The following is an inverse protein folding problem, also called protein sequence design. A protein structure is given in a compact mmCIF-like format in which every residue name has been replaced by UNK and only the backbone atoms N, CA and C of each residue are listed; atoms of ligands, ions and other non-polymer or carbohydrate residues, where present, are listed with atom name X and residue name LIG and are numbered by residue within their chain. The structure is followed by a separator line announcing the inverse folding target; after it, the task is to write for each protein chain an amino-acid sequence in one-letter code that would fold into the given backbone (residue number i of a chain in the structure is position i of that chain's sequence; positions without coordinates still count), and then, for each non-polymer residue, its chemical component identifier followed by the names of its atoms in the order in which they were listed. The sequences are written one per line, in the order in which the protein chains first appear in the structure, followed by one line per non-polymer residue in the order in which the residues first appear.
data_IF_976635905898
#
_entry.id   IF_976635905898
#
_cell.length_a   1.000
_cell.length_b   1.000
_cell.length_c   1.000
_cell.angle_alpha   90.00
_cell.angle_beta   90.00
_cell.angle_gamma   90.00
#
_symmetry.space_group_name_H-M   'P 1'
#
loop_
_entity.id
_entity.type
_entity.pdbx_description
1 polymer ?
#
# COMPACT_ATOMS: atom_id res chain seq x y z
N UNK A 1 -52.77 42.50 10.70
CA UNK A 1 -51.71 42.91 9.46
C UNK A 1 -50.86 41.40 9.61
N UNK A 2 -51.21 40.28 9.26
CA UNK A 2 -50.41 39.26 9.34
C UNK A 2 -49.13 39.22 7.67
N UNK A 3 -48.19 39.26 7.80
CA UNK A 3 -47.10 39.36 6.94
C UNK A 3 -46.50 37.42 6.84
N UNK A 4 -46.86 37.28 5.87
CA UNK A 4 -46.41 35.43 5.29
C UNK A 4 -45.30 36.38 4.83
N UNK A 5 -44.06 35.11 5.29
CA UNK A 5 -43.00 35.14 4.64
C UNK A 5 -42.65 33.38 4.05
N UNK A 6 -43.08 33.73 2.71
CA UNK A 6 -42.81 32.34 1.89
C UNK A 6 -41.31 32.30 2.08
N UNK A 7 -40.65 31.24 3.05
CA UNK A 7 -39.48 30.90 2.76
C UNK A 7 -39.76 29.85 1.77
N UNK A 8 -39.00 30.18 0.82
CA UNK A 8 -38.47 29.32 -0.37
C UNK A 8 -37.67 28.57 -0.11
N UNK A 9 -36.99 27.72 0.56
CA UNK A 9 -36.21 26.42 0.75
C UNK A 9 -35.81 26.06 -1.41
N UNK A 10 -35.50 26.64 -1.85
CA UNK A 10 -34.73 26.23 -2.98
C UNK A 10 -33.74 25.60 -2.21
N UNK A 11 -33.77 24.50 -1.80
CA UNK A 11 -32.70 23.43 -1.50
C UNK A 11 -32.17 23.50 -2.38
N UNK A 12 -30.83 24.16 -2.39
CA UNK A 12 -29.17 23.90 -3.24
C UNK A 12 -29.02 21.99 -2.70
N UNK A 13 -29.60 21.67 -3.55
CA UNK A 13 -28.99 19.62 -3.65
C UNK A 13 -27.69 19.72 -4.20
N UNK A 14 -26.87 20.08 -2.85
CA UNK A 14 -25.00 19.65 -2.81
C UNK A 14 -25.46 18.80 -3.63
N UNK A 15 -24.54 18.19 -5.11
CA UNK A 15 -24.50 17.03 -5.71
C UNK A 15 -23.30 17.28 -5.45
N UNK A 16 -22.50 15.72 -5.41
CA UNK A 16 -21.05 15.88 -5.73
C UNK A 16 -20.42 15.86 -7.05
N UNK A 17 -19.63 16.78 -7.28
CA UNK A 17 -19.20 16.88 -9.13
C UNK A 17 -18.00 15.83 -8.63
N UNK A 18 -18.18 14.65 -9.74
CA UNK A 18 -16.82 13.71 -9.31
C UNK A 18 -15.83 14.07 -10.20
N UNK A 19 -15.06 14.79 -9.92
CA UNK A 19 -14.00 15.16 -11.01
C UNK A 19 -13.19 13.60 -10.70
N UNK A 20 -13.29 13.21 -11.84
CA UNK A 20 -12.42 11.91 -12.24
C UNK A 20 -11.12 12.26 -13.01
N UNK A 21 -10.18 12.08 -12.43
CA UNK A 21 -8.82 12.62 -12.87
C UNK A 21 -8.86 11.27 -13.66
N UNK A 22 -8.70 11.82 -15.12
CA UNK A 22 -8.99 10.83 -16.28
C UNK A 22 -8.10 10.39 -16.79
N UNK A 23 -7.40 9.20 -17.21
CA UNK A 23 -6.18 8.53 -17.84
C UNK A 23 -5.90 9.15 -18.79
N UNK A 24 -4.43 9.41 -18.98
CA UNK A 24 -3.62 9.53 -20.37
C UNK A 24 -4.54 8.81 -21.41
N UNK A 25 -4.73 9.71 -22.69
CA UNK A 25 -5.53 8.65 -24.16
C UNK A 25 -4.40 8.21 -24.15
N UNK A 26 -2.95 8.46 -24.52
CA UNK A 26 -2.13 7.18 -24.20
C UNK A 26 -0.78 7.05 -23.19
N UNK A 27 -0.79 5.64 -22.79
CA UNK A 27 -0.22 5.21 -21.72
C UNK A 27 1.27 4.70 -22.13
N UNK A 28 1.69 5.49 -23.46
CA UNK A 28 2.99 4.77 -23.80
C UNK A 28 4.35 5.60 -23.28
N UNK A 29 5.45 4.91 -23.13
CA UNK A 29 6.75 5.44 -22.28
C UNK A 29 6.91 5.03 -21.05
N UNK A 30 7.81 6.01 -20.56
CA UNK A 30 8.61 5.67 -19.46
C UNK A 30 7.98 6.70 -18.17
N UNK A 31 7.58 6.76 -17.22
CA UNK A 31 7.89 7.68 -15.88
C UNK A 31 8.33 7.65 -14.96
N UNK A 32 9.56 8.71 -14.49
CA UNK A 32 10.13 8.54 -13.33
C UNK A 32 9.56 9.01 -12.08
N UNK A 33 9.20 7.08 -10.97
CA UNK A 33 8.36 7.56 -9.89
C UNK A 33 9.08 7.78 -8.50
N UNK A 34 8.93 8.21 -7.62
CA UNK A 34 9.74 8.62 -6.62
C UNK A 34 9.21 7.96 -5.40
N UNK A 35 9.82 7.64 -3.69
CA UNK A 35 9.84 7.03 -2.95
C UNK A 35 8.23 7.60 -2.08
N UNK A 36 8.16 9.09 -2.81
CA UNK A 36 6.98 9.48 -1.97
C UNK A 36 5.77 8.99 -2.57
N UNK A 37 6.24 9.20 -4.04
CA UNK A 37 4.63 8.91 -4.90
C UNK A 37 4.50 7.41 -4.61
N UNK A 38 5.18 6.28 -4.86
CA UNK A 38 5.26 4.81 -4.34
C UNK A 38 4.32 4.85 -3.00
N UNK A 39 5.24 5.15 -1.95
CA UNK A 39 4.27 5.21 -0.41
C UNK A 39 2.91 5.79 -0.40
N UNK A 40 2.66 6.87 -1.25
CA UNK A 40 1.23 7.48 -0.96
C UNK A 40 0.31 6.62 -1.88
N UNK A 41 0.69 5.95 -3.63
CA UNK A 41 -0.23 5.09 -3.78
C UNK A 41 -0.66 3.63 -3.44
N UNK A 42 0.72 3.30 -2.56
CA UNK A 42 0.49 2.16 -1.90
C UNK A 42 -0.22 2.03 -0.98
N UNK A 43 -0.43 2.85 -0.07
CA UNK A 43 -1.16 4.03 1.50
C UNK A 43 -2.47 3.51 0.64
N UNK A 44 -2.94 4.45 0.11
CA UNK A 44 -4.17 4.01 -0.38
C UNK A 44 -4.73 2.71 -1.20
N UNK A 45 -4.07 2.03 -1.82
CA UNK A 45 -4.28 0.83 -2.11
C UNK A 45 -4.41 -0.28 -1.15
N UNK A 46 -3.40 0.18 -0.02
CA UNK A 46 -3.71 -0.72 1.15
C UNK A 46 -5.15 -0.49 1.90
N UNK A 47 -5.19 0.63 2.01
CA UNK A 47 -7.19 0.80 2.57
C UNK A 47 -7.98 0.19 1.79
N UNK A 48 -7.84 -0.15 0.07
CA UNK A 48 -8.65 -0.37 -0.42
C UNK A 48 -8.88 -1.77 -0.02
N UNK A 49 -7.91 -2.54 0.23
CA UNK A 49 -7.69 -4.13 0.66
C UNK A 49 -8.05 -4.26 1.80
N UNK A 50 -8.66 -2.93 2.99
CA UNK A 50 -8.93 -3.32 4.19
C UNK A 50 -7.91 -3.27 5.24
N UNK A 51 -6.74 -3.27 4.27
CA UNK A 51 -5.39 -3.51 5.52
C UNK A 51 -5.98 -2.25 6.70
N UNK A 52 -5.66 -2.57 7.84
CA UNK A 52 -5.89 -1.88 9.38
C UNK A 52 -5.43 -0.80 9.21
N UNK A 53 -5.62 0.77 9.81
CA UNK A 53 -4.73 1.73 9.61
C UNK A 53 -3.64 1.42 10.97
N UNK A 54 -3.63 0.59 11.61
CA UNK A 54 -2.71 0.07 12.69
C UNK A 54 -1.31 -0.29 11.96
N UNK A 55 -2.01 -1.18 10.51
CA UNK A 55 -0.86 -2.41 10.17
C UNK A 55 -0.11 -1.43 8.86
N UNK A 56 -1.60 -0.33 8.51
CA UNK A 56 -0.99 0.21 7.09
C UNK A 56 0.20 1.20 6.75
N UNK A 57 1.16 1.22 7.95
CA UNK A 57 2.22 2.46 7.54
C UNK A 57 3.49 0.94 7.32
N UNK A 58 3.24 0.33 8.65
CA UNK A 58 4.55 -0.97 8.30
C UNK A 58 4.27 -1.66 6.43
N UNK A 59 2.81 -1.91 6.21
CA UNK A 59 2.50 -2.79 5.21
C UNK A 59 3.18 -1.85 4.10
N UNK A 60 2.82 -0.35 3.74
CA UNK A 60 2.99 0.33 2.95
C UNK A 60 4.66 0.44 2.46
N UNK A 61 5.23 0.57 3.91
CA UNK A 61 6.92 0.82 3.96
C UNK A 61 7.67 -0.90 3.55
N UNK A 62 6.56 -1.40 3.88
CA UNK A 62 7.30 -2.74 3.55
C UNK A 62 7.06 -3.49 1.56
N UNK A 63 6.48 -2.66 0.85
CA UNK A 63 6.05 -2.63 -0.56
C UNK A 63 7.01 -1.92 -1.01
N UNK A 64 7.57 -0.14 -0.12
CA UNK A 64 8.45 0.61 -0.67
C UNK A 64 9.93 -0.41 -0.82
N UNK A 65 10.22 -1.35 0.04
CA UNK A 65 11.54 -2.41 0.49
C UNK A 65 11.26 -3.02 -0.73
N UNK A 66 9.91 -4.05 -1.40
CA UNK A 66 9.71 -5.20 -2.15
C UNK A 66 10.39 -3.64 -3.65
N UNK A 67 9.64 -2.38 -3.73
CA UNK A 67 9.97 -1.57 -4.80
C UNK A 67 11.96 -1.77 -4.97
N UNK A 68 12.36 -0.93 -4.11
CA UNK A 68 13.52 -1.09 -3.67
C UNK A 68 14.56 -2.51 -4.02
N UNK A 69 14.26 -3.54 -3.57
CA UNK A 69 14.59 -4.79 -3.90
C UNK A 69 14.53 -5.59 -5.33
N UNK A 70 13.55 -5.43 -5.47
CA UNK A 70 13.36 -5.90 -6.88
C UNK A 70 12.50 -5.17 -7.88
N UNK A 71 12.70 -3.65 -7.97
CA UNK A 71 12.26 -2.90 -8.80
C UNK A 71 10.62 -2.78 -9.30
N UNK A 72 10.69 -3.03 -10.62
CA UNK A 72 9.21 -3.14 -11.58
C UNK A 72 8.30 -4.66 -10.89
N UNK A 73 8.80 -5.09 -10.81
CA UNK A 73 8.61 -6.56 -10.47
C UNK A 73 7.71 -6.82 -9.12
N UNK A 74 8.18 -5.76 -8.43
CA UNK A 74 7.25 -5.63 -7.06
C UNK A 74 6.02 -5.02 -7.90
N UNK A 75 6.15 -3.86 -8.67
CA UNK A 75 5.16 -2.92 -8.93
C UNK A 75 4.00 -4.05 -9.77
N UNK A 76 4.59 -4.72 -10.95
CA UNK A 76 3.90 -5.55 -11.58
C UNK A 76 3.34 -6.47 -10.69
N UNK A 77 3.59 -7.16 -9.87
CA UNK A 77 2.85 -7.83 -8.62
C UNK A 77 1.71 -7.17 -8.17
N UNK A 78 1.90 -6.35 -7.90
CA UNK A 78 0.87 -5.14 -7.18
C UNK A 78 0.14 -4.69 -7.75
N UNK A 79 0.12 -4.59 -9.27
CA UNK A 79 -0.85 -4.42 -10.58
C UNK A 79 -1.43 -5.42 -10.96
N UNK A 80 -1.09 -6.75 -10.57
CA UNK A 80 -2.09 -7.69 -10.29
C UNK A 80 -3.18 -7.95 -9.55
N UNK A 81 -2.74 -7.84 -8.38
CA UNK A 81 -3.46 -8.03 -7.14
C UNK A 81 -4.41 -6.88 -7.01
N UNK A 82 -4.36 -5.77 -7.64
CA UNK A 82 -5.36 -4.59 -7.93
C UNK A 82 -5.94 -4.38 -9.33
N UNK A 83 -5.87 -5.53 -10.06
CA UNK A 83 -6.28 -5.60 -11.57
C UNK A 83 -7.46 -5.17 -11.72
N UNK A 84 -8.08 -4.77 -13.16
CA UNK A 84 -9.52 -4.32 -13.05
C UNK A 84 -10.02 -6.06 -13.76
N UNK A 85 -11.75 -6.52 -12.77
CA UNK A 85 -11.64 -7.36 -12.70
C UNK A 85 -11.60 -8.61 -11.84
N UNK A 86 -10.09 -8.48 -11.28
CA UNK A 86 -9.89 -9.07 -9.79
C UNK A 86 -10.50 -9.23 -8.83
N UNK A 87 -11.07 -10.34 -8.08
CA UNK A 87 -11.44 -9.97 -6.60
C UNK A 87 -10.51 -9.38 -6.27
N UNK A 88 -11.19 -8.22 -5.43
CA UNK A 88 -9.99 -7.50 -4.60
C UNK A 88 -9.79 -8.40 -3.34
N UNK A 89 -8.15 -8.18 -3.23
CA UNK A 89 -7.61 -8.34 -2.35
C UNK A 89 -8.24 -7.96 -1.03
N UNK A 90 -9.03 -8.92 -0.24
CA UNK A 90 -9.45 -8.32 1.23
C UNK A 90 -8.70 -8.73 2.10
N UNK A 91 -7.94 -8.25 2.96
CA UNK A 91 -6.75 -8.58 3.90
C UNK A 91 -7.23 -9.35 5.18
N UNK A 92 -7.12 -10.13 5.29
CA UNK A 92 -6.76 -11.62 6.57
C UNK A 92 -5.47 -11.18 7.59
N UNK A 93 -5.74 -11.03 9.03
CA UNK A 93 -4.29 -11.23 9.57
C UNK A 93 -3.79 -12.18 9.50
N UNK A 94 -2.26 -12.64 9.51
CA UNK A 94 -1.75 -14.15 9.33
C UNK A 94 -1.48 -14.31 11.23
N UNK A 95 -1.55 -15.68 11.24
CA UNK A 95 -1.87 -16.30 12.68
C UNK A 95 -0.83 -17.26 13.06
N UNK A 96 -0.04 -16.85 14.03
CA UNK A 96 0.64 -17.45 14.84
C UNK A 96 0.05 -18.86 14.60
N UNK A 97 0.52 -20.00 14.12
CA UNK A 97 0.38 -21.44 14.62
C UNK A 97 1.09 -22.33 15.35
N UNK A 98 2.00 -21.52 16.05
CA UNK A 98 3.62 -22.73 16.70
C UNK A 98 3.98 -21.50 17.18
N UNK A 99 5.39 -21.88 17.87
CA UNK A 99 6.48 -21.12 18.59
C UNK A 99 7.21 -20.40 17.64
N UNK A 100 7.49 -21.00 16.19
CA UNK A 100 8.20 -20.76 15.26
C UNK A 100 7.48 -20.85 14.19
N UNK A 101 6.43 -20.78 14.26
CA UNK A 101 5.22 -20.98 12.50
C UNK A 101 4.50 -19.57 12.38
N UNK A 102 3.56 -19.22 11.52
CA UNK A 102 2.94 -18.34 10.97
C UNK A 102 2.29 -18.80 9.67
N UNK A 103 1.23 -18.70 9.75
CA UNK A 103 -0.06 -19.23 8.61
C UNK A 103 -0.43 -17.92 7.96
N UNK A 104 0.07 -17.31 6.62
CA UNK A 104 -0.59 -16.06 5.97
C UNK A 104 -1.96 -16.35 5.21
N UNK A 105 -2.35 -17.74 5.24
CA UNK A 105 -3.65 -17.84 4.82
C UNK A 105 -3.53 -17.43 3.46
N UNK A 106 -2.93 -17.77 2.19
CA UNK A 106 -3.03 -17.72 1.37
C UNK A 106 -2.59 -16.02 0.85
N UNK A 107 -3.06 -15.09 1.82
CA UNK A 107 -2.71 -13.67 1.02
C UNK A 107 -0.98 -13.27 0.77
N UNK A 108 -0.69 -12.48 -0.32
CA UNK A 108 0.13 -11.78 -0.88
C UNK A 108 0.72 -11.11 0.70
N UNK A 109 2.44 -11.37 0.09
CA UNK A 109 3.54 -10.39 0.84
C UNK A 109 2.99 -9.61 1.07
N UNK A 110 2.56 -9.11 -0.08
CA UNK A 110 2.50 -6.99 -0.32
C UNK A 110 1.77 -6.81 0.81
N UNK A 111 0.68 -7.55 1.41
CA UNK A 111 0.14 -7.12 2.14
C UNK A 111 -0.03 -7.36 3.50
N UNK A 112 0.38 -8.72 3.83
CA UNK A 112 0.47 -9.69 5.60
C UNK A 112 1.88 -9.37 5.76
N UNK A 113 3.04 -9.37 4.84
CA UNK A 113 4.92 -9.36 4.33
C UNK A 113 4.90 -8.27 5.80
N UNK A 114 4.85 -7.32 6.12
CA UNK A 114 5.04 -6.64 7.39
C UNK A 114 4.67 -7.37 8.36
N UNK A 115 3.85 -7.58 9.00
CA UNK A 115 3.05 -8.27 9.81
C UNK A 115 4.04 -9.91 10.42
N UNK A 116 4.02 -10.41 9.41
CA UNK A 116 4.75 -11.63 9.07
C UNK A 116 6.30 -11.29 9.39
N UNK A 117 7.05 -10.49 9.06
CA UNK A 117 8.20 -10.36 9.43
C UNK A 117 8.33 -9.95 10.56
N UNK A 118 7.42 -8.63 11.25
CA UNK A 118 7.29 -8.21 12.58
C UNK A 118 7.49 -9.56 13.00
N UNK A 119 6.30 -10.64 13.34
CA UNK A 119 6.78 -11.90 14.30
C UNK A 119 8.02 -12.39 13.74
N UNK A 120 8.49 -12.92 12.59
CA UNK A 120 9.92 -13.77 12.50
C UNK A 120 10.89 -12.82 13.66
N UNK A 121 11.28 -11.11 13.32
CA UNK A 121 12.29 -10.53 13.86
C UNK A 121 11.89 -10.59 15.10
N UNK A 122 10.60 -10.70 15.89
CA UNK A 122 10.26 -10.57 17.12
C UNK A 122 10.94 -12.08 17.94
N UNK A 123 11.15 -13.19 17.35
CA UNK A 123 11.41 -14.19 17.59
C UNK A 123 13.33 -14.09 17.75
N UNK A 124 13.92 -13.40 17.68
CA UNK A 124 15.28 -12.52 17.40
C UNK A 124 15.64 -14.16 16.36
N UNK A 125 17.21 -13.88 16.62
CA UNK A 125 18.09 -15.01 15.48
C UNK A 125 18.16 -15.83 16.72
N UNK A 126 17.95 -17.11 15.46
CA UNK A 126 18.27 -18.72 16.02
C UNK A 126 17.77 -19.51 14.69
N UNK A 127 16.79 -20.32 15.49
CA UNK A 127 15.88 -21.77 14.04
C UNK A 127 15.36 -20.78 13.50
N UNK A 128 14.96 -20.92 12.18
CA UNK A 128 14.15 -20.27 10.74
C UNK A 128 12.63 -20.39 11.63
N UNK A 129 11.60 -19.36 11.73
CA UNK A 129 10.23 -19.16 11.74
C UNK A 129 10.01 -20.19 10.58
N UNK A 130 9.03 -20.77 10.42
CA UNK A 130 7.96 -20.84 8.97
C UNK A 130 7.11 -20.22 8.73
N UNK A 131 6.89 -19.59 7.86
CA UNK A 131 5.98 -19.03 7.32
C UNK A 131 5.29 -19.51 6.03
N UNK A 132 3.89 -20.49 6.42
CA UNK A 132 2.94 -21.07 5.38
C UNK A 132 1.79 -20.62 4.91
N UNK A 133 1.60 -20.24 3.82
CA UNK A 133 0.76 -20.40 2.82
C UNK A 133 0.64 -19.27 2.45
N UNK A 134 2.05 -18.60 1.62
CA UNK A 134 1.98 -17.01 1.64
C UNK A 134 2.26 -16.65 0.04
N UNK A 135 1.50 -16.08 -0.65
CA UNK A 135 1.83 -15.58 -2.11
C UNK A 135 2.72 -14.94 -1.93
N UNK A 136 3.37 -15.08 -3.11
CA UNK A 136 4.34 -14.02 -3.67
C UNK A 136 5.87 -13.90 -2.46
N UNK A 137 6.35 -15.21 -1.74
CA UNK A 137 6.74 -15.44 -0.43
C UNK A 137 8.12 -14.90 -0.56
N UNK A 138 8.77 -15.06 -2.16
CA UNK A 138 10.24 -14.40 -2.38
C UNK A 138 10.28 -13.01 -2.12
N UNK A 139 9.02 -12.10 -2.10
CA UNK A 139 8.71 -10.70 -1.77
C UNK A 139 9.10 -10.80 -0.11
N UNK A 140 9.34 -11.67 1.02
CA UNK A 140 9.92 -11.63 1.91
C UNK A 140 11.53 -11.14 2.02
N UNK A 141 12.32 -11.65 1.05
CA UNK A 141 13.51 -10.99 1.14
C UNK A 141 14.02 -9.55 1.42
N UNK A 142 12.92 -8.74 0.64
CA UNK A 142 12.62 -7.27 0.85
C UNK A 142 13.00 -6.74 2.41
N UNK A 143 12.47 -7.86 2.91
CA UNK A 143 12.62 -7.81 4.77
C UNK A 143 13.82 -7.64 5.55
N UNK A 144 14.88 -7.83 4.78
CA UNK A 144 16.61 -7.74 4.91
C UNK A 144 17.01 -6.58 4.87
N UNK A 145 15.98 -5.50 4.40
CA UNK A 145 16.15 -3.97 4.60
C UNK A 145 16.18 -3.33 5.64
N UNK A 146 14.75 -4.36 6.42
CA UNK A 146 13.93 -3.76 7.92
C UNK A 146 15.20 -4.62 8.92
N UNK A 147 15.42 -5.81 8.75
CA UNK A 147 16.10 -6.43 9.29
C UNK A 147 17.72 -5.44 9.53
N UNK A 148 18.01 -5.21 8.77
CA UNK A 148 19.84 -4.50 9.10
C UNK A 148 19.31 -3.27 9.40
N UNK A 149 18.27 -2.24 9.37
CA UNK A 149 18.14 -0.79 9.92
C UNK A 149 17.82 -0.95 11.12
N UNK A 150 17.54 -2.23 11.80
CA UNK A 150 17.43 -2.76 13.44
C UNK A 150 18.99 -3.67 13.98
N UNK A 151 20.14 -3.96 13.02
CA UNK A 151 20.97 -4.40 13.18
C UNK A 151 20.92 -5.62 13.10
N UNK A 152 20.34 -6.72 12.44
CA UNK A 152 20.18 -7.64 12.19
C UNK A 152 20.38 -7.86 11.00
N UNK A 153 20.59 -9.47 10.27
CA UNK A 153 20.62 -9.81 9.04
C UNK A 153 18.89 -10.67 9.10
N UNK A 154 18.76 -11.04 7.74
CA UNK A 154 17.91 -11.81 7.61
C UNK A 154 18.04 -12.87 6.20
N UNK A 155 17.93 -13.62 6.06
CA UNK A 155 17.85 -15.08 4.76
C UNK A 155 16.86 -15.28 4.99
N UNK A 156 15.98 -15.55 3.44
CA UNK A 156 14.45 -16.19 3.06
C UNK A 156 14.72 -17.31 2.20
N UNK A 157 14.83 -18.27 2.60
CA UNK A 157 14.03 -19.39 1.71
C UNK A 157 12.66 -20.06 1.40
N UNK A 158 12.75 -19.96 -0.57
CA UNK A 158 10.96 -19.82 -0.42
C UNK A 158 11.27 -21.19 -1.03
N UNK A 159 10.05 -22.36 -0.86
CA UNK A 159 9.39 -23.25 -0.84
C UNK A 159 8.02 -23.20 -1.70
N UNK A 160 7.86 -22.67 -3.03
CA UNK A 160 6.35 -22.97 -3.15
C UNK A 160 5.64 -21.42 -2.77
N UNK A 161 4.79 -21.62 -1.93
CA UNK A 161 3.75 -20.56 -1.29
C UNK A 161 4.38 -20.71 0.23
N UNK A 162 5.12 -21.77 0.68
CA UNK A 162 5.95 -21.59 1.89
C UNK A 162 7.50 -20.94 2.04
N UNK A 163 7.31 -20.20 3.28
CA UNK A 163 8.65 -19.66 3.15
C UNK A 163 9.86 -20.20 4.69
N UNK A 164 11.10 -19.97 4.69
CA UNK A 164 11.69 -20.41 5.78
C UNK A 164 12.22 -19.06 5.83
N UNK A 165 11.93 -17.95 7.23
CA UNK A 165 12.96 -17.02 7.59
C UNK A 165 13.68 -17.06 8.65
N UNK A 166 14.92 -17.33 8.28
CA UNK A 166 15.92 -17.16 9.36
C UNK A 166 16.59 -15.98 9.36
N UNK A 167 16.91 -15.28 11.01
CA UNK A 167 17.11 -14.13 11.66
C UNK A 167 18.74 -14.57 12.00
N UNK A 168 19.29 -13.35 11.68
CA UNK A 168 20.88 -13.83 11.94
C UNK A 168 21.65 -12.30 12.63
N UNK A 169 22.06 -13.22 13.22
CA UNK A 169 23.38 -11.87 14.45
C UNK A 169 23.86 -10.64 13.13
N UNK A 170 23.66 -9.56 13.42
CA UNK A 170 24.46 -8.56 12.94
C UNK A 170 24.02 -8.57 11.32
N UNK A 171 24.19 -7.22 10.81
CA UNK A 171 24.09 -7.22 9.36
C UNK A 171 25.51 -5.76 9.13
N UNK A 172 25.96 -6.57 7.68
CA UNK A 172 26.38 -5.05 7.33
C UNK A 172 25.30 -4.01 7.06
N UNK A 173 25.97 -2.48 7.26
CA UNK A 173 25.09 -1.20 6.60
C UNK A 173 24.39 -1.53 5.34
N UNK A 174 22.77 -0.95 5.02
CA UNK A 174 22.64 -0.75 3.48
C UNK A 174 22.90 0.08 2.91
N UNK A 175 23.38 -0.05 1.43
CA UNK A 175 23.60 1.34 0.48
C UNK A 175 22.27 2.04 0.53
N UNK A 176 22.93 3.29 -0.33
CA UNK A 176 21.52 4.01 -0.43
C UNK A 176 20.71 3.52 -1.16
N UNK A 177 19.25 4.08 -0.91
CA UNK A 177 18.08 3.60 -1.31
C UNK A 177 18.01 4.41 -3.13
N UNK A 178 17.85 2.97 -4.06
CA UNK A 178 17.62 3.36 -5.46
C UNK A 178 16.40 4.61 -5.23
N UNK A 179 15.64 4.26 -4.72
CA UNK A 179 14.31 5.10 -4.47
C UNK A 179 14.69 6.72 -4.04
N UNK A 180 16.37 7.22 -3.31
CA UNK A 180 16.50 8.36 -3.99
C UNK A 180 16.24 9.16 -4.70
N UNK A 181 16.71 8.64 -6.29
CA UNK A 181 16.54 9.14 -7.26
C UNK A 181 15.81 9.16 -8.47
N UNK A 182 14.44 7.84 -7.91
CA UNK A 182 13.37 7.85 -8.19
C UNK A 182 13.64 6.47 -8.98
N UNK A 183 12.64 5.47 -9.25
CA UNK A 183 13.00 4.53 -10.47
C UNK A 183 12.26 4.43 -11.49
N UNK A 184 11.97 4.52 -13.39
CA UNK A 184 11.95 4.42 -13.81
C UNK A 184 10.76 3.28 -14.24
N UNK A 185 9.86 3.43 -14.77
CA UNK A 185 8.57 2.70 -15.05
C UNK A 185 7.99 2.54 -15.89
N UNK A 186 7.16 1.77 -17.06
CA UNK A 186 6.11 1.83 -17.84
C UNK A 186 4.92 2.47 -17.28
N UNK A 187 4.75 3.58 -18.50
CA UNK A 187 3.52 4.06 -17.90
C UNK A 187 2.33 3.11 -17.70
N UNK A 188 2.14 2.04 -18.62
CA UNK A 188 1.26 1.68 -18.34
C UNK A 188 1.19 0.36 -17.72
N UNK A 189 2.09 0.28 -16.46
CA UNK A 189 2.22 -0.02 -15.25
C UNK A 189 1.96 0.75 -13.83
N UNK A 190 2.14 1.62 -14.08
CA UNK A 190 2.15 2.97 -13.15
C UNK A 190 1.23 3.71 -13.03
N UNK A 191 0.50 3.85 -13.99
CA UNK A 191 -1.00 4.38 -14.32
C UNK A 191 -2.17 3.69 -13.86
N UNK A 192 -2.38 2.70 -14.07
CA UNK A 192 -3.55 1.71 -13.40
C UNK A 192 -3.56 1.58 -12.32
N UNK A 193 -2.19 1.37 -11.73
CA UNK A 193 -1.72 1.90 -10.37
C UNK A 193 -2.26 3.04 -9.09
N UNK A 194 -1.61 4.19 -9.70
CA UNK A 194 -2.45 5.48 -9.15
C UNK A 194 -3.66 5.44 -9.70
N UNK A 195 -4.65 5.12 -10.39
CA UNK A 195 -6.17 5.50 -11.14
C UNK A 195 -7.15 4.43 -9.78
N UNK A 196 -6.49 3.39 -9.59
CA UNK A 196 -6.95 2.43 -8.72
C UNK A 196 -7.01 2.93 -7.02
N UNK A 197 -5.67 3.58 -6.83
CA UNK A 197 -5.67 3.91 -5.74
C UNK A 197 -6.58 5.22 -5.62
N UNK A 198 -7.13 6.25 -6.52
CA UNK A 198 -8.13 7.02 -5.99
C UNK A 198 -9.41 6.79 -5.61
N UNK A 199 -9.19 5.43 -5.79
CA UNK A 199 -11.14 4.60 -4.92
C UNK A 199 -10.61 5.00 -3.55
N UNK A 200 -9.29 5.07 -2.96
CA UNK A 200 -9.66 5.35 -1.69
C UNK A 200 -9.67 6.70 -1.40
N UNK A 201 -9.85 7.82 -2.15
CA UNK A 201 -10.17 8.73 -1.62
C UNK A 201 -11.91 8.85 -1.59
N UNK A 202 -12.05 10.09 -0.35
CA UNK A 202 -13.12 9.92 -0.31
C UNK A 202 -14.11 10.59 -1.17
N UNK A 203 -15.33 10.79 -1.92
CA UNK A 203 -15.99 11.19 -2.19
C UNK A 203 -15.60 12.90 -2.38
N UNK A 204 -15.40 13.47 -3.21
CA UNK A 204 -15.69 15.15 -3.05
C UNK A 204 -16.65 15.42 -2.95
N UNK A 205 -17.23 15.55 -1.73
CA UNK A 205 -18.49 16.37 -0.99
C UNK A 205 -17.98 17.54 -0.02
N UNK A 206 -18.79 18.46 0.27
CA UNK A 206 -18.65 19.37 1.11
C UNK A 206 -18.29 19.09 2.60
N UNK A 207 -18.60 18.19 3.23
CA UNK A 207 -17.87 17.43 4.59
C UNK A 207 -16.19 17.01 3.95
N UNK A 208 -16.03 16.29 2.69
CA UNK A 208 -14.56 15.99 2.50
C UNK A 208 -13.55 17.85 2.38
N UNK A 209 -14.71 18.57 1.77
CA UNK A 209 -13.71 19.81 1.86
C UNK A 209 -13.32 20.56 2.87
N UNK A 210 -13.82 20.33 4.30
CA UNK A 210 -13.66 20.39 5.41
C UNK A 210 -12.40 19.83 5.90
N UNK A 211 -11.43 18.67 5.72
CA UNK A 211 -10.54 18.00 5.79
C UNK A 211 -9.24 18.95 5.24
N UNK A 212 -9.22 19.77 4.65
CA UNK A 212 -8.26 20.68 4.62
C UNK A 212 -8.31 22.01 5.51
N UNK A 213 -9.39 22.21 5.97
CA UNK A 213 -9.60 23.48 6.89
C UNK A 213 -10.86 24.05 5.91
N UNK A 214 -11.42 25.52 6.56
CA UNK A 214 -12.06 26.03 6.16
C UNK A 214 -11.76 26.79 4.88
N UNK A 215 -12.26 25.89 3.62
CA UNK A 215 -12.34 26.70 2.20
C UNK A 215 -13.02 27.83 2.56
N UNK A 216 -12.67 29.06 1.86
CA UNK A 216 -13.79 29.94 1.69
C UNK A 216 -14.84 29.24 0.46
N UNK A 217 -15.85 29.96 0.64
CA UNK A 217 -17.14 29.83 -0.28
C UNK A 217 -16.40 30.26 -1.52
N UNK A 218 -16.96 29.03 -3.08
CA UNK A 218 -16.41 29.81 -3.83
C UNK A 218 -16.90 30.84 -4.30
N UNK A 219 -16.12 32.59 -4.50
CA UNK A 219 -16.44 33.46 -4.68
C UNK A 219 -17.79 33.75 -6.02
N UNK A 220 -18.86 33.57 -5.64
CA UNK A 220 -20.04 33.22 -6.87
C UNK A 220 -21.49 33.42 -6.18
N UNK A 221 -21.71 32.95 -4.94
CA UNK A 221 -22.74 32.80 -4.10
C UNK A 221 -22.97 33.75 -3.04
N UNK A 222 -23.10 35.09 -3.42
CA UNK A 222 -23.82 36.26 -3.09
C UNK A 222 -24.50 37.27 -3.42
#
# INVERSE_FOLDING_TARGET
MRTDLDHDTHGLELRPDISAITPPESMTGTVTVHRREIRLVCERLLLVAGVPAGACPGARDFVVDCVERFGRTALDRLGAAFAAGADRPAWTPPRRTGPRAIDAGGQSALLVGAPVLAGALADGPGAPVTIRDLADADLLDAGSLWAAAIGLGLTVTVEGADARVEVLPAAPPVPPSLLGTGIEVPAEVWWPLYYTSNEALSVDTDLSRLHTGMAPPPSGIL
#
